data_IF_253972541951
#
_entry.id   IF_253972541951
#
_cell.length_a   1.000
_cell.length_b   1.000
_cell.length_c   1.000
_cell.angle_alpha   90.00
_cell.angle_beta   90.00
_cell.angle_gamma   90.00
#
_symmetry.space_group_name_H-M   'P 1'
#
loop_
_entity.id
_entity.type
_entity.pdbx_description
1 polymer ?
#
# COMPACT_ATOMS: atom_id res chain seq x y z
N UNK A 1 16.59 5.09 6.12
CA UNK A 1 14.79 4.65 6.06
C UNK A 1 14.52 3.08 6.74
N UNK A 2 14.69 2.02 6.67
CA UNK A 2 13.71 1.21 7.19
C UNK A 2 14.01 1.29 9.28
N UNK A 3 15.00 1.78 9.58
CA UNK A 3 14.72 1.92 11.46
C UNK A 3 13.69 2.97 11.59
N UNK A 4 13.43 3.83 10.84
CA UNK A 4 12.44 4.62 10.89
C UNK A 4 11.49 5.43 9.74
N UNK A 5 10.66 4.15 9.60
CA UNK A 5 9.69 4.94 8.61
C UNK A 5 8.98 5.62 8.26
N UNK A 6 8.63 6.10 9.57
CA UNK A 6 7.74 7.54 10.43
C UNK A 6 8.53 8.99 9.33
N UNK A 7 10.15 8.50 8.76
CA UNK A 7 10.80 9.71 8.36
C UNK A 7 10.49 9.71 6.97
N UNK A 8 9.49 9.09 6.42
CA UNK A 8 9.63 8.86 5.34
C UNK A 8 8.48 9.00 4.59
N UNK A 9 7.40 9.21 5.31
CA UNK A 9 5.63 9.68 4.82
C UNK A 9 5.36 10.22 6.14
N UNK A 10 4.96 10.04 7.41
CA UNK A 10 4.69 10.92 8.57
C UNK A 10 4.34 9.07 9.85
N UNK A 11 3.54 9.79 10.68
CA UNK A 11 2.77 8.58 11.72
C UNK A 11 1.54 8.38 10.57
N UNK A 12 0.63 7.21 11.01
CA UNK A 12 -0.19 6.43 10.69
C UNK A 12 -0.95 6.87 9.06
N UNK A 13 0.28 6.23 8.37
CA UNK A 13 0.17 6.56 6.85
C UNK A 13 0.42 5.17 6.20
N UNK A 14 -0.05 4.48 4.80
CA UNK A 14 0.10 3.33 4.69
C UNK A 14 1.17 2.95 4.43
N UNK A 15 2.17 4.19 3.91
CA UNK A 15 3.30 3.59 3.47
C UNK A 15 4.47 3.62 4.68
N UNK A 16 4.39 3.84 5.73
CA UNK A 16 5.15 3.69 7.47
C UNK A 16 4.45 2.09 7.36
N UNK A 17 2.84 2.30 7.58
CA UNK A 17 2.37 0.86 8.11
C UNK A 17 2.75 -0.09 7.56
N UNK A 18 3.17 0.03 5.92
CA UNK A 18 3.62 -1.36 5.14
C UNK A 18 5.21 -1.76 5.73
N UNK A 19 5.63 -0.44 5.95
CA UNK A 19 7.29 -0.58 6.30
C UNK A 19 7.14 -1.57 7.55
N UNK A 20 6.24 -1.18 8.59
CA UNK A 20 6.26 -1.78 9.96
C UNK A 20 5.75 -3.03 9.88
N UNK A 21 5.30 -3.10 9.15
CA UNK A 21 4.11 -4.62 8.68
C UNK A 21 5.47 -5.62 8.26
N UNK A 22 6.93 -4.96 7.61
CA UNK A 22 7.57 -5.75 7.43
C UNK A 22 8.92 -5.08 7.63
N UNK A 23 9.40 -5.15 8.65
CA UNK A 23 10.61 -4.60 9.19
C UNK A 23 12.06 -4.58 8.14
N UNK A 24 12.68 -4.02 7.28
CA UNK A 24 13.96 -3.93 6.73
C UNK A 24 13.55 -4.92 5.44
N UNK A 25 12.79 -4.83 5.02
CA UNK A 25 12.34 -5.64 3.54
C UNK A 25 11.92 -4.94 2.61
N UNK A 26 11.15 -3.97 2.98
CA UNK A 26 10.84 -3.10 2.03
C UNK A 26 10.41 -2.01 2.22
N UNK A 27 10.95 -0.84 1.40
CA UNK A 27 11.22 0.55 1.39
C UNK A 27 10.06 0.95 0.81
N UNK A 28 9.07 1.72 0.87
CA UNK A 28 7.74 2.06 -0.08
C UNK A 28 7.43 4.03 0.41
N UNK A 29 6.79 3.98 -0.85
CA UNK A 29 6.82 5.47 -0.76
C UNK A 29 5.58 6.07 -1.68
N UNK A 30 4.41 6.61 -1.16
CA UNK A 30 2.95 7.05 -2.21
C UNK A 30 4.01 8.56 -2.56
N UNK A 31 3.45 8.85 -4.38
CA UNK A 31 4.29 9.69 -5.34
C UNK A 31 2.21 10.49 -5.33
N UNK A 32 2.50 11.53 -6.03
CA UNK A 32 1.26 12.07 -6.85
C UNK A 32 0.21 11.46 -7.42
N UNK A 33 -1.01 11.54 -7.73
CA UNK A 33 -2.20 10.86 -8.36
C UNK A 33 -1.83 9.76 -8.33
N UNK A 34 -2.42 8.66 -7.08
CA UNK A 34 -2.74 7.53 -7.13
C UNK A 34 -0.98 6.70 -7.80
N UNK A 35 0.25 7.56 -7.89
CA UNK A 35 1.79 6.88 -7.67
C UNK A 35 1.79 5.96 -6.70
N UNK A 36 2.84 4.89 -6.71
CA UNK A 36 3.61 4.19 -5.59
C UNK A 36 4.63 3.79 -6.16
N UNK A 37 5.92 3.68 -5.42
CA UNK A 37 6.97 3.34 -5.56
C UNK A 37 7.56 2.06 -4.51
N UNK A 38 7.92 1.13 -4.77
CA UNK A 38 8.65 -0.17 -3.27
C UNK A 38 9.96 -0.82 -3.96
N UNK A 39 10.52 -0.90 -2.78
CA UNK A 39 11.87 -1.49 -3.08
C UNK A 39 11.86 -2.47 -2.08
N UNK A 40 12.06 -3.90 -2.61
CA UNK A 40 12.12 -5.38 -2.19
C UNK A 40 13.93 -5.37 -1.79
N UNK A 41 13.78 -5.07 -0.61
CA UNK A 41 15.88 -4.96 -0.28
C UNK A 41 16.13 -6.20 0.23
N UNK A 42 15.80 -7.11 0.29
CA UNK A 42 16.64 -8.67 -0.11
C UNK A 42 16.62 -9.30 -1.39
N UNK A 43 14.89 -8.78 -1.81
CA UNK A 43 15.06 -9.90 -2.98
C UNK A 43 15.63 -9.02 -4.34
N UNK A 44 16.07 -7.18 -4.56
CA UNK A 44 16.77 -6.71 -5.12
C UNK A 44 15.52 -6.34 -6.39
N UNK A 45 14.35 -6.27 -6.06
CA UNK A 45 13.39 -6.32 -7.30
C UNK A 45 12.75 -4.82 -6.49
N UNK A 46 12.67 -3.43 -7.51
CA UNK A 46 11.78 -2.35 -7.30
C UNK A 46 10.32 -3.01 -8.22
N UNK A 47 9.46 -1.89 -7.71
CA UNK A 47 8.10 -1.57 -7.74
C UNK A 47 7.66 -0.30 -8.27
N UNK A 48 7.05 -0.17 -9.34
CA UNK A 48 6.18 0.83 -9.69
C UNK A 48 5.13 0.64 -9.72
N UNK A 49 3.71 1.49 -9.27
CA UNK A 49 2.36 1.35 -9.58
C UNK A 49 1.98 2.58 -9.34
N UNK A 50 0.78 2.71 -10.77
CA UNK A 50 0.20 4.00 -11.13
C UNK A 50 -1.23 3.42 -11.09
N UNK A 51 -1.79 3.95 -10.43
CA UNK A 51 -3.95 3.85 -10.43
C UNK A 51 -4.35 4.94 -11.64
N UNK A 52 -4.70 4.76 -12.45
CA UNK A 52 -4.96 5.34 -14.24
C UNK A 52 -5.59 6.79 -13.71
N UNK A 53 -7.19 6.61 -12.73
CA UNK A 53 -7.55 8.15 -12.61
C UNK A 53 -7.19 8.87 -11.10
N UNK A 54 -5.72 8.11 -10.33
CA UNK A 54 -5.05 8.74 -9.52
C UNK A 54 -5.45 8.46 -8.40
N UNK A 55 -6.60 7.66 -8.04
CA UNK A 55 -7.15 7.29 -6.67
C UNK A 55 -6.11 6.76 -5.76
N UNK A 56 -6.10 7.68 -4.91
CA UNK A 56 -4.49 7.19 -3.59
C UNK A 56 -4.75 6.14 -2.58
N UNK A 57 -6.14 5.92 -2.48
CA UNK A 57 -6.45 4.84 -1.50
C UNK A 57 -6.67 3.59 -2.17
N UNK A 58 -6.88 3.32 -3.42
CA UNK A 58 -6.55 2.20 -4.40
C UNK A 58 -5.37 1.80 -4.46
N UNK A 59 -4.36 3.12 -4.95
CA UNK A 59 -2.79 3.08 -4.89
C UNK A 59 -2.29 2.45 -3.66
N UNK A 60 -2.56 2.75 -2.30
CA UNK A 60 -2.36 1.78 -1.41
C UNK A 60 -2.85 0.84 -1.14
N UNK A 61 -3.80 0.49 -1.55
CA UNK A 61 -4.28 -1.01 -1.32
C UNK A 61 -3.36 -1.71 -2.59
N UNK A 62 -3.91 -1.61 -4.04
CA UNK A 62 -3.19 -2.42 -4.86
C UNK A 62 -1.70 -2.46 -4.45
N UNK A 63 -0.84 -1.47 -3.55
CA UNK A 63 0.36 -1.85 -3.35
C UNK A 63 0.60 -2.96 -2.43
N UNK A 64 -0.26 -2.85 -1.27
CA UNK A 64 -0.40 -3.67 -0.37
C UNK A 64 -0.32 -5.21 -0.56
N UNK A 65 -1.29 -5.28 -1.58
CA UNK A 65 -1.49 -6.33 -2.64
C UNK A 65 -0.53 -7.07 -3.33
N UNK A 66 -0.11 -6.16 -4.00
CA UNK A 66 1.23 -6.66 -4.75
C UNK A 66 2.60 -7.30 -4.52
N UNK A 67 2.99 -6.31 -2.82
CA UNK A 67 3.48 -6.86 -1.88
C UNK A 67 3.25 -8.43 -0.90
N UNK A 68 1.92 -8.32 -0.99
CA UNK A 68 1.57 -10.12 -0.42
C UNK A 68 1.88 -11.00 -1.79
N UNK A 69 1.51 -10.64 -3.05
CA UNK A 69 1.85 -11.85 -4.04
C UNK A 69 3.50 -11.93 -4.40
N UNK A 70 4.41 -10.83 -4.10
CA UNK A 70 5.59 -10.97 -3.69
C UNK A 70 6.32 -11.28 -2.34
N UNK A 71 5.18 -12.28 -1.49
CA UNK A 71 5.54 -13.07 0.04
C UNK A 71 5.45 -12.36 1.24
N UNK A 72 5.46 -10.73 0.95
CA UNK A 72 5.53 -10.00 2.07
C UNK A 72 3.84 -10.35 2.73
N UNK A 73 3.80 -10.88 3.53
CA UNK A 73 2.96 -11.37 4.67
C UNK A 73 2.75 -11.26 6.19
N UNK A 74 2.25 -10.67 6.61
CA UNK A 74 0.39 -10.43 6.75
C UNK A 74 0.65 -8.99 6.13
N UNK A 75 -0.48 -8.45 5.50
CA UNK A 75 -1.19 -6.91 5.05
C UNK A 75 -1.65 -6.52 6.33
N UNK A 76 -1.08 -5.70 6.73
CA UNK A 76 -1.78 -4.42 7.92
C UNK A 76 -3.33 -4.56 7.38
N UNK A 77 -4.61 -4.84 8.49
CA UNK A 77 -5.69 -4.87 8.33
C UNK A 77 -6.47 -3.77 7.38
N UNK A 78 -6.20 -1.89 7.89
CA UNK A 78 -6.72 -1.08 7.02
C UNK A 78 -6.13 -1.27 5.46
N UNK A 79 -5.28 -1.97 4.91
CA UNK A 79 -4.88 -2.05 3.71
C UNK A 79 -5.03 -3.08 2.89
N UNK A 80 -6.06 -4.44 3.52
CA UNK A 80 -7.04 -5.02 2.66
C UNK A 80 -8.00 -4.58 1.93
N UNK A 81 -9.05 -3.51 2.97
CA UNK A 81 -10.13 -3.61 2.46
C UNK A 81 -10.63 -1.47 3.22
N UNK A 82 -11.38 -1.22 2.74
CA UNK A 82 -11.43 0.50 2.87
C UNK A 82 -12.89 0.55 2.50
N UNK A 83 -13.93 0.92 4.09
CA UNK A 83 -14.73 0.87 3.98
C UNK A 83 -15.51 2.56 2.74
N UNK A 84 -16.34 2.40 2.07
CA UNK A 84 -17.21 3.47 1.43
C UNK A 84 -17.89 4.14 2.59
N UNK A 85 -17.80 5.19 2.61
CA UNK A 85 -19.37 5.87 3.71
C UNK A 85 -19.52 7.06 2.68
N UNK A 86 -21.33 7.46 2.87
CA UNK A 86 -21.84 8.20 2.55
C UNK A 86 -21.82 9.90 3.27
N UNK A 87 -22.30 10.44 2.80
CA UNK A 87 -22.39 12.06 3.39
C UNK A 87 -23.39 11.85 4.66
N UNK A 88 -23.74 10.94 5.21
CA UNK A 88 -24.50 10.44 6.30
C UNK A 88 -23.44 10.39 7.36
N UNK A 89 -22.16 9.84 6.72
CA UNK A 89 -21.55 8.90 7.80
C UNK A 89 -21.79 7.26 7.67
N UNK A 90 -22.45 6.46 7.47
CA UNK A 90 -23.18 5.40 6.72
C UNK A 90 -22.24 4.31 5.66
N UNK A 91 -21.52 3.21 6.32
CA UNK A 91 -21.10 2.87 5.35
C UNK A 91 -22.09 2.05 4.00
N UNK A 92 -21.73 2.37 3.16
CA UNK A 92 -21.93 1.90 1.96
C UNK A 92 -21.85 0.77 0.95
N UNK A 93 -20.19 0.73 0.97
CA UNK A 93 -19.72 -0.03 0.39
C UNK A 93 -18.17 -0.34 1.02
N UNK A 94 -17.40 -0.97 0.22
CA UNK A 94 -16.47 -1.12 0.49
C UNK A 94 -15.60 -1.06 -1.02
N UNK A 95 -13.88 -0.65 -0.81
CA UNK A 95 -13.02 -0.72 -2.01
C UNK A 95 -12.30 -1.74 -1.31
N UNK A 96 -11.80 -2.97 -2.09
CA UNK A 96 -11.19 -3.70 -2.23
C UNK A 96 -10.61 -4.30 -3.40
N UNK A 97 -8.91 -5.11 -3.56
CA UNK A 97 -8.63 -5.56 -4.81
C UNK A 97 -8.87 -6.36 -5.03
N UNK A 98 -9.24 -6.59 -6.85
CA UNK A 98 -9.44 -7.66 -7.28
C UNK A 98 -8.84 -7.87 -8.29
N UNK A 99 -8.38 -9.01 -8.19
CA UNK A 99 -7.18 -9.51 -9.27
C UNK A 99 -5.95 -9.64 -8.64
N UNK A 100 -4.31 -9.95 -9.39
CA UNK A 100 -3.36 -10.07 -9.27
C UNK A 100 -2.46 -9.95 -10.16
N UNK A 101 -0.61 -10.11 -10.26
CA UNK A 101 0.27 -10.45 -10.89
C UNK A 101 -0.31 -11.68 -11.67
N UNK A 102 -0.32 -11.00 -12.51
CA UNK A 102 -0.14 -12.07 -14.28
C UNK A 102 1.86 -12.19 -14.43
N UNK A 103 1.67 -13.66 -14.55
CA UNK A 103 3.44 -14.16 -14.86
C UNK A 103 3.50 -14.25 -16.65
#
# INVERSE_FOLDING_TARGET
MLRHPELIAGQDRPCTEMMRAHPGRVVVKVGAEGVYCGVLTQEGHGIALKVEDGHTVAAALAMAAVLAELGLRPQPPALVSRPTVNTRGETVGEVRVNGGLER
#
